data_IF_678762028813
#
_entry.id   IF_678762028813
#
_cell.length_a   1.000
_cell.length_b   1.000
_cell.length_c   1.000
_cell.angle_alpha   90.00
_cell.angle_beta   90.00
_cell.angle_gamma   90.00
#
_symmetry.space_group_name_H-M   'P 1'
#
loop_
_entity.id
_entity.type
_entity.pdbx_description
1 polymer ?
#
# COMPACT_ATOMS: atom_id res chain seq x y z
N UNK A 1 -7.09 -7.31 -16.39
CA UNK A 1 -8.68 -6.42 -16.42
C UNK A 1 -9.78 -7.19 -15.53
N UNK A 2 -10.06 -6.27 -15.05
CA UNK A 2 -11.38 -6.15 -13.74
C UNK A 2 -12.57 -5.78 -13.94
N UNK A 3 -13.41 -6.70 -13.78
CA UNK A 3 -14.56 -6.88 -15.10
C UNK A 3 -16.02 -6.54 -14.07
N UNK A 4 -16.75 -5.89 -13.75
CA UNK A 4 -17.97 -5.59 -12.48
C UNK A 4 -17.75 -6.83 -11.42
N UNK A 5 -16.50 -6.38 -10.78
CA UNK A 5 -16.26 -7.24 -9.80
C UNK A 5 -16.84 -7.02 -8.16
N UNK A 6 -17.90 -7.69 -7.80
CA UNK A 6 -17.81 -7.40 -6.30
C UNK A 6 -17.74 -9.25 -5.30
N UNK A 7 -17.14 -8.02 -4.24
CA UNK A 7 -16.32 -9.26 -3.21
C UNK A 7 -17.13 -9.20 -2.08
N UNK A 8 -18.00 -10.33 -1.11
CA UNK A 8 -18.67 -9.99 -0.44
C UNK A 8 -17.88 -11.13 0.82
N UNK A 9 -17.93 -10.96 2.33
CA UNK A 9 -17.36 -11.68 3.38
C UNK A 9 -19.06 -11.82 4.04
N UNK A 10 -19.11 -13.16 4.19
CA UNK A 10 -19.91 -13.27 5.45
C UNK A 10 -19.30 -12.93 6.87
N UNK A 11 -19.81 -12.02 7.80
CA UNK A 11 -19.36 -11.69 8.99
C UNK A 11 -20.50 -12.56 9.94
N UNK A 12 -19.83 -13.19 10.87
CA UNK A 12 -20.67 -14.06 11.91
C UNK A 12 -21.52 -12.68 12.59
N UNK A 13 -22.38 -12.58 12.97
CA UNK A 13 -22.91 -11.23 14.06
C UNK A 13 -22.43 -11.59 15.44
N UNK A 14 -22.73 -12.42 16.06
CA UNK A 14 -22.10 -12.81 17.42
C UNK A 14 -20.86 -13.71 17.02
N UNK A 15 -19.40 -13.38 17.85
CA UNK A 15 -18.47 -13.89 18.38
C UNK A 15 -18.87 -15.63 18.84
N UNK A 16 -19.07 -16.42 18.57
CA UNK A 16 -19.02 -18.02 18.67
C UNK A 16 -17.87 -18.68 19.44
N UNK A 17 -17.44 -18.02 20.76
CA UNK A 17 -16.17 -18.85 21.08
C UNK A 17 -16.24 -20.70 21.13
N UNK A 18 -17.27 -21.27 21.24
CA UNK A 18 -17.46 -22.59 21.95
C UNK A 18 -18.17 -23.71 20.51
N UNK A 19 -17.64 -24.93 20.30
CA UNK A 19 -17.88 -25.35 19.52
C UNK A 19 -19.88 -26.15 19.93
N UNK A 20 -19.52 -26.36 20.85
CA UNK A 20 -21.50 -26.69 21.24
C UNK A 20 -21.82 -25.54 21.37
N UNK A 21 -21.98 -24.12 20.72
CA UNK A 21 -23.24 -23.07 20.82
C UNK A 21 -22.99 -23.18 19.57
N UNK A 22 -21.76 -23.45 18.53
CA UNK A 22 -21.85 -23.59 17.22
C UNK A 22 -22.92 -24.56 16.54
N UNK A 23 -22.57 -25.22 17.22
CA UNK A 23 -23.87 -26.66 16.70
C UNK A 23 -25.24 -26.51 17.14
N UNK A 24 -25.63 -25.53 18.15
CA UNK A 24 -26.45 -25.53 19.03
C UNK A 24 -27.39 -24.75 17.58
N UNK A 25 -26.73 -23.37 17.89
CA UNK A 25 -27.67 -22.52 16.76
C UNK A 25 -27.33 -22.82 15.31
N UNK A 26 -26.48 -23.88 14.71
CA UNK A 26 -26.70 -24.01 13.77
C UNK A 26 -27.83 -24.80 13.29
N UNK A 27 -28.14 -25.92 14.26
CA UNK A 27 -29.70 -26.69 14.43
C UNK A 27 -30.61 -25.88 14.51
N UNK A 28 -30.38 -24.83 15.76
CA UNK A 28 -31.76 -23.56 15.59
C UNK A 28 -31.50 -22.94 14.48
N UNK A 29 -31.03 -22.90 13.48
CA UNK A 29 -30.74 -21.90 12.26
C UNK A 29 -31.00 -20.64 12.89
N UNK A 30 -30.33 -20.21 14.46
CA UNK A 30 -29.81 -18.83 14.92
C UNK A 30 -28.98 -18.73 14.51
N UNK A 31 -27.93 -19.21 13.55
CA UNK A 31 -26.75 -18.27 13.03
C UNK A 31 -27.01 -17.62 12.00
N UNK A 32 -26.50 -16.20 12.26
CA UNK A 32 -27.34 -14.84 11.45
C UNK A 32 -25.89 -14.49 10.96
N UNK A 33 -25.63 -14.41 9.76
CA UNK A 33 -24.48 -14.10 9.20
C UNK A 33 -24.84 -12.49 8.74
N UNK A 34 -24.44 -11.49 8.93
CA UNK A 34 -24.25 -10.52 8.24
C UNK A 34 -23.65 -10.24 6.70
N UNK A 35 -24.00 -9.89 5.73
CA UNK A 35 -23.46 -9.79 4.61
C UNK A 35 -22.18 -8.36 4.90
N UNK A 36 -21.22 -8.03 4.12
CA UNK A 36 -20.16 -7.44 4.16
C UNK A 36 -19.88 -7.13 2.79
N UNK A 37 -20.08 -6.13 1.96
CA UNK A 37 -19.43 -5.75 0.83
C UNK A 37 -18.44 -5.17 0.70
N UNK A 38 -17.33 -5.73 0.77
CA UNK A 38 -15.94 -5.05 0.48
C UNK A 38 -15.60 -4.40 -0.76
N UNK A 39 -16.14 -5.02 -1.80
CA UNK A 39 -15.73 -3.93 -2.86
C UNK A 39 -17.62 -4.63 -3.56
N UNK A 40 -17.46 -3.94 -4.38
CA UNK A 40 -18.88 -3.06 -5.40
C UNK A 40 -18.85 -3.19 -6.48
N UNK A 41 -18.86 -4.03 -8.19
CA UNK A 41 -19.14 -3.43 -9.13
C UNK A 41 -18.17 -2.55 -9.50
N UNK A 42 -16.83 -3.05 -9.36
CA UNK A 42 -15.70 -2.78 -9.52
C UNK A 42 -15.14 -2.79 -10.85
N UNK A 43 -15.00 -2.18 -12.27
CA UNK A 43 -14.63 -2.77 -14.02
C UNK A 43 -13.21 -1.39 -14.05
N UNK A 44 -12.25 -2.14 -14.31
CA UNK A 44 -10.90 -1.14 -14.40
C UNK A 44 -10.10 -2.28 -15.79
N UNK A 45 -9.36 -1.95 -16.39
CA UNK A 45 -8.80 -2.10 -17.33
C UNK A 45 -6.52 -1.23 -17.33
N UNK A 46 -5.81 -2.55 -17.24
CA UNK A 46 -4.49 -2.10 -17.01
C UNK A 46 -3.68 -2.51 -18.26
N UNK A 47 -3.32 -1.30 -18.82
CA UNK A 47 -2.78 -1.96 -20.18
C UNK A 47 -0.80 -2.40 -19.79
N UNK A 48 -0.35 -3.32 -20.30
CA UNK A 48 1.33 -3.75 -20.05
C UNK A 48 1.81 -2.39 -20.24
N UNK A 49 3.04 -2.09 -19.31
CA UNK A 49 3.51 -1.10 -18.81
C UNK A 49 2.92 0.17 -18.27
N UNK A 50 1.69 0.08 -17.81
CA UNK A 50 1.13 1.26 -16.86
C UNK A 50 1.24 0.95 -15.38
N UNK A 51 1.27 2.66 -14.93
CA UNK A 51 1.28 2.32 -13.55
C UNK A 51 0.21 3.24 -12.61
N UNK A 52 -0.31 2.31 -11.95
CA UNK A 52 -1.72 2.63 -11.17
C UNK A 52 -1.54 2.74 -9.81
N UNK A 53 -1.85 3.44 -9.69
CA UNK A 53 -1.84 3.90 -8.06
C UNK A 53 -3.60 3.67 -7.45
N UNK A 54 -3.25 2.78 -6.12
CA UNK A 54 -4.85 2.85 -5.42
C UNK A 54 -4.73 3.52 -4.27
N UNK A 55 -5.62 4.73 -4.19
CA UNK A 55 -6.22 5.44 -3.18
C UNK A 55 -7.47 5.57 -2.04
N UNK A 56 -7.13 5.79 -1.31
CA UNK A 56 -8.53 5.83 -0.45
C UNK A 56 -8.44 5.79 1.25
N UNK A 57 -9.75 5.69 2.37
CA UNK A 57 -8.99 5.96 3.23
C UNK A 57 -9.14 4.31 3.86
N UNK A 58 -8.72 3.94 4.92
CA UNK A 58 -8.46 2.48 5.68
C UNK A 58 -9.41 1.97 5.59
N UNK A 59 -10.11 0.83 5.28
CA UNK A 59 -10.83 -0.05 5.44
C UNK A 59 -11.95 0.48 4.00
N UNK A 60 -11.43 1.28 3.01
CA UNK A 60 -12.03 1.37 1.47
C UNK A 60 -11.90 0.38 0.55
N UNK A 61 -11.04 -0.43 0.60
CA UNK A 61 -11.11 -2.17 -0.11
C UNK A 61 -10.09 -2.18 -0.85
N UNK A 62 -8.72 -1.37 -0.80
CA UNK A 62 -7.52 -1.63 -1.11
C UNK A 62 -6.96 -2.95 -1.18
N UNK A 63 -6.69 -2.97 -0.25
CA UNK A 63 -6.50 -4.68 0.48
C UNK A 63 -6.84 -5.80 -0.30
N UNK A 64 -8.38 -5.57 -0.34
CA UNK A 64 -9.22 -6.70 -0.68
C UNK A 64 -9.13 -6.69 -2.45
N UNK A 65 -9.21 -5.40 -2.65
CA UNK A 65 -8.50 -5.27 -4.28
C UNK A 65 -7.62 -6.06 -4.66
N UNK A 66 -6.32 -5.74 -4.19
CA UNK A 66 -4.90 -5.99 -4.16
C UNK A 66 -5.59 -7.59 -4.37
N UNK A 67 -5.99 -7.94 -3.00
CA UNK A 67 -5.91 -9.93 -2.70
C UNK A 67 -6.65 -10.79 -4.12
N UNK A 68 -7.58 -9.88 -4.49
CA UNK A 68 -8.61 -10.14 -5.73
C UNK A 68 -7.64 -10.09 -6.64
N UNK A 69 -6.69 -9.15 -6.97
CA UNK A 69 -6.00 -9.36 -8.29
C UNK A 69 -4.85 -10.04 -8.29
N UNK A 70 -4.46 -10.31 -7.18
CA UNK A 70 -3.21 -11.59 -6.43
C UNK A 70 -3.75 -12.75 -6.79
N UNK A 71 -5.29 -13.00 -7.32
CA UNK A 71 -5.98 -14.30 -7.34
C UNK A 71 -5.78 -15.52 -5.59
N UNK A 72 -5.42 -14.50 -4.91
CA UNK A 72 -5.80 -14.87 -3.56
C UNK A 72 -7.72 -15.00 -2.82
N UNK A 73 -7.69 -13.82 -3.27
CA UNK A 73 -9.51 -14.29 -3.22
C UNK A 73 -10.35 -13.94 -4.74
N UNK A 74 -11.40 -14.89 -4.28
CA UNK A 74 -12.08 -14.88 -5.49
C UNK A 74 -13.13 -13.76 -5.75
N UNK A 75 -14.15 -13.30 -6.72
CA UNK A 75 -14.93 -12.47 -6.09
C UNK A 75 -16.46 -13.45 -6.20
N UNK A 76 -17.26 -12.40 -5.49
CA UNK A 76 -18.50 -12.85 -5.58
C UNK A 76 -19.26 -13.23 -7.07
N UNK A 77 -19.00 -12.31 -7.60
CA UNK A 77 -19.58 -11.51 -9.10
C UNK A 77 -18.48 -11.15 -9.67
N UNK A 78 -18.61 -10.78 -11.07
CA UNK A 78 -17.48 -10.70 -12.18
C UNK A 78 -16.29 -11.43 -12.34
N UNK A 79 -15.42 -11.07 -12.89
CA UNK A 79 -14.33 -11.33 -13.24
C UNK A 79 -13.10 -10.95 -13.22
N UNK A 80 -11.86 -10.99 -12.56
CA UNK A 80 -10.49 -10.88 -13.10
C UNK A 80 -9.85 -11.74 -14.28
N UNK A 81 -9.23 -10.87 -15.17
CA UNK A 81 -8.17 -11.68 -15.99
C UNK A 81 -6.69 -11.07 -15.99
N UNK A 82 -6.04 -11.95 -16.09
CA UNK A 82 -4.52 -11.17 -15.51
C UNK A 82 -3.70 -12.38 -16.64
N UNK A 83 -2.92 -11.26 -17.65
CA UNK A 83 -1.74 -11.73 -18.54
C UNK A 83 -0.48 -11.28 -18.03
N UNK A 84 0.18 -12.91 -17.88
CA UNK A 84 1.33 -12.65 -17.27
C UNK A 84 1.90 -12.91 -15.95
N UNK A 85 3.05 -12.73 -15.07
CA UNK A 85 3.59 -13.37 -14.10
C UNK A 85 3.53 -11.92 -13.24
N UNK A 86 2.94 -12.56 -12.10
CA UNK A 86 2.63 -11.55 -10.86
C UNK A 86 3.70 -11.45 -9.61
N UNK A 87 4.77 -10.51 -9.00
CA UNK A 87 5.24 -10.59 -8.05
C UNK A 87 4.04 -9.71 -7.08
N UNK A 88 3.50 -10.02 -6.22
CA UNK A 88 2.86 -9.22 -4.55
C UNK A 88 3.59 -8.95 -3.98
N UNK A 89 3.99 -8.04 -3.77
CA UNK A 89 5.08 -6.79 -2.67
C UNK A 89 3.90 -6.42 -1.74
N UNK A 90 2.66 -7.40 -1.48
CA UNK A 90 2.11 -7.17 0.02
C UNK A 90 2.53 -7.53 1.06
N UNK A 91 3.13 -8.07 1.39
CA UNK A 91 3.42 -8.20 2.77
C UNK A 91 5.31 -8.95 2.71
N UNK A 92 5.91 -7.54 2.68
CA UNK A 92 8.04 -7.75 2.79
C UNK A 92 7.90 -9.05 3.66
N UNK A 93 8.86 -10.11 3.23
CA UNK A 93 9.15 -11.10 3.82
C UNK A 93 8.07 -12.04 4.22
N UNK A 94 7.32 -11.62 3.81
CA UNK A 94 6.20 -13.38 3.68
C UNK A 94 6.80 -14.34 2.70
N UNK A 95 6.76 -15.44 3.42
CA UNK A 95 7.87 -16.83 3.34
C UNK A 95 9.03 -16.64 3.65
N UNK A 96 9.79 -15.83 4.27
CA UNK A 96 10.68 -16.01 5.61
C UNK A 96 10.19 -16.59 6.34
N UNK A 97 11.38 -17.79 6.56
CA UNK A 97 11.40 -18.76 7.58
C UNK A 97 12.64 -17.86 8.98
N UNK A 98 11.89 -17.86 10.08
CA UNK A 98 12.38 -16.76 10.85
C UNK A 98 13.71 -17.67 11.22
N UNK A 99 13.67 -18.38 11.58
CA UNK A 99 14.98 -19.47 11.94
C UNK A 99 16.36 -19.55 11.27
N UNK A 100 15.84 -19.57 9.89
CA UNK A 100 16.66 -19.42 9.18
C UNK A 100 17.19 -18.22 8.89
N UNK A 101 18.73 -18.29 8.42
CA UNK A 101 19.67 -17.24 8.18
C UNK A 101 19.51 -16.15 6.94
N UNK A 102 19.53 -15.23 6.86
CA UNK A 102 19.42 -14.15 5.39
C UNK A 102 19.88 -15.04 4.64
N UNK A 103 20.86 -15.82 4.41
CA UNK A 103 21.96 -16.24 3.12
C UNK A 103 20.36 -18.04 2.35
N UNK A 104 20.10 -18.18 3.75
CA UNK A 104 18.71 -18.90 3.28
C UNK A 104 17.65 -18.78 3.34
N UNK A 105 17.34 -17.46 3.50
CA UNK A 105 15.86 -16.61 3.21
C UNK A 105 16.03 -16.44 1.81
N UNK A 106 17.36 -16.08 1.26
CA UNK A 106 17.37 -15.40 0.00
C UNK A 106 16.96 -16.86 -1.13
N UNK A 107 17.89 -18.00 -0.76
CA UNK A 107 17.25 -19.11 -2.22
C UNK A 107 15.67 -19.49 -1.59
N UNK A 108 15.16 -19.45 -0.61
CA UNK A 108 14.09 -20.11 -0.33
C UNK A 108 12.83 -19.23 -0.33
N UNK A 109 13.38 -17.91 -0.35
CA UNK A 109 11.83 -16.65 -0.96
C UNK A 109 12.18 -17.16 -3.15
N UNK A 110 13.07 -16.59 -3.05
CA UNK A 110 13.47 -17.02 -4.67
C UNK A 110 12.90 -18.03 -4.83
N UNK A 111 12.62 -19.61 -4.37
CA UNK A 111 12.59 -20.70 -5.05
C UNK A 111 10.65 -20.53 -4.34
N UNK A 112 10.16 -19.86 -3.56
CA UNK A 112 8.90 -19.17 -3.60
C UNK A 112 8.30 -18.59 -4.10
N UNK A 113 8.89 -17.53 -4.99
CA UNK A 113 8.93 -17.02 -6.18
C UNK A 113 8.70 -17.47 -8.07
N UNK A 114 9.58 -18.79 -7.66
CA UNK A 114 9.74 -19.41 -8.61
C UNK A 114 11.09 -19.59 -9.60
N UNK A 115 12.05 -18.87 -8.60
CA UNK A 115 13.05 -18.99 -9.25
C UNK A 115 14.02 -20.27 -8.93
N UNK A 116 14.65 -21.03 -9.97
CA UNK A 116 15.89 -21.90 -9.16
C UNK A 116 16.58 -21.57 -8.69
N UNK A 117 17.70 -22.64 -7.93
CA UNK A 117 19.02 -21.65 -7.22
C UNK A 117 19.96 -20.83 -7.99
N UNK A 118 20.59 -21.61 -9.50
CA UNK A 118 21.06 -21.17 -10.12
C UNK A 118 20.62 -19.73 -10.23
N UNK A 119 19.69 -19.02 -10.49
CA UNK A 119 19.29 -18.02 -10.82
C UNK A 119 19.35 -17.16 -9.75
N UNK A 120 19.33 -17.44 -8.37
CA UNK A 120 19.32 -17.27 -7.10
C UNK A 120 21.41 -16.52 -6.56
N UNK A 121 21.80 -17.56 -7.37
CA UNK A 121 23.45 -17.91 -7.18
C UNK A 121 24.07 -17.15 -7.56
N UNK A 122 23.40 -16.43 -8.88
CA UNK A 122 23.85 -15.50 -9.98
C UNK A 122 23.54 -13.72 -9.60
N UNK A 123 22.55 -13.62 -8.63
CA UNK A 123 22.12 -12.48 -8.50
C UNK A 123 21.93 -12.48 -6.95
N UNK A 124 22.81 -13.33 -6.39
CA UNK A 124 23.17 -13.43 -4.58
C UNK A 124 23.96 -11.96 -4.34
N UNK A 125 25.16 -11.77 -4.47
CA UNK A 125 25.68 -10.47 -4.69
C UNK A 125 24.78 -9.31 -4.77
N UNK A 126 24.31 -9.24 -5.84
CA UNK A 126 23.12 -7.94 -5.89
C UNK A 126 22.11 -7.64 -5.05
N UNK A 127 21.33 -8.74 -4.99
CA UNK A 127 20.17 -8.69 -3.81
C UNK A 127 20.86 -7.94 -2.18
N UNK A 128 21.94 -8.74 -1.87
CA UNK A 128 22.71 -8.19 -0.74
C UNK A 128 23.13 -6.98 -0.68
N UNK A 129 23.73 -6.50 -1.80
CA UNK A 129 24.35 -5.20 -2.00
C UNK A 129 23.25 -3.97 -2.41
N UNK A 130 22.19 -4.49 -2.70
CA UNK A 130 20.54 -3.39 -2.96
C UNK A 130 20.52 -3.38 -1.45
N UNK A 131 20.07 -4.57 -1.03
CA UNK A 131 19.72 -4.51 0.78
C UNK A 131 20.44 -4.30 2.02
N UNK A 132 21.89 -3.90 1.55
CA UNK A 132 22.74 -3.51 2.58
C UNK A 132 22.85 -4.35 3.38
N UNK A 133 23.00 -5.73 3.85
CA UNK A 133 23.24 -6.36 4.23
C UNK A 133 24.22 -7.25 4.53
N UNK A 134 25.25 -6.87 4.21
CA UNK A 134 26.56 -7.90 3.74
C UNK A 134 27.22 -8.32 5.25
N UNK A 135 26.98 -7.68 6.12
CA UNK A 135 27.55 -7.75 7.33
C UNK A 135 27.02 -9.03 8.16
N UNK A 136 25.77 -8.87 7.64
CA UNK A 136 24.02 -9.86 8.68
C UNK A 136 23.92 -11.18 8.17
N UNK A 137 24.81 -11.28 6.64
CA UNK A 137 24.29 -12.49 5.87
C UNK A 137 23.93 -14.24 6.77
N UNK A 138 24.67 -14.12 8.10
CA UNK A 138 25.06 -15.48 8.42
C UNK A 138 23.75 -15.21 9.94
N UNK A 139 23.54 -14.29 10.00
CA UNK A 139 22.42 -13.79 10.79
C UNK A 139 20.67 -14.66 10.70
N UNK A 140 20.09 -15.04 11.80
CA UNK A 140 18.58 -15.67 11.54
C UNK A 140 18.00 -14.43 11.46
N UNK A 141 16.97 -14.35 10.49
CA UNK A 141 16.18 -13.20 10.12
C UNK A 141 15.17 -12.83 11.23
N UNK A 142 14.98 -13.81 12.98
CA UNK A 142 14.21 -13.86 13.79
C UNK A 142 14.86 -12.22 14.69
N UNK A 143 16.68 -11.99 14.11
CA UNK A 143 17.23 -11.01 15.00
C UNK A 143 17.43 -9.99 14.37
N UNK A 144 16.57 -9.78 12.74
CA UNK A 144 16.50 -8.66 12.13
C UNK A 144 15.55 -7.50 12.89
N UNK A 145 15.69 -6.47 12.59
CA UNK A 145 14.91 -5.29 12.69
C UNK A 145 13.80 -5.46 11.22
N UNK A 146 12.56 -4.76 11.90
CA UNK A 146 11.34 -4.95 10.64
C UNK A 146 11.93 -3.99 9.59
N UNK A 147 12.91 -3.21 9.35
CA UNK A 147 13.78 -2.78 8.44
C UNK A 147 14.74 -3.53 7.90
N UNK A 148 15.65 -3.86 8.10
CA UNK A 148 16.24 -4.99 7.42
C UNK A 148 15.54 -6.30 6.95
N UNK A 149 14.58 -6.87 7.61
CA UNK A 149 13.77 -7.82 7.15
C UNK A 149 13.03 -7.46 5.39
N UNK A 150 12.93 -6.25 5.99
CA UNK A 150 11.72 -5.58 4.74
C UNK A 150 12.67 -5.13 3.72
N UNK A 151 14.39 -4.87 3.84
CA UNK A 151 15.37 -4.65 2.50
C UNK A 151 15.65 -5.52 2.05
N UNK A 152 15.59 -6.90 2.52
CA UNK A 152 15.99 -7.95 2.16
C UNK A 152 14.84 -8.28 1.04
N UNK A 153 13.14 -8.72 1.61
CA UNK A 153 12.27 -8.95 1.21
C UNK A 153 12.12 -8.02 -0.44
N UNK A 154 12.51 -6.79 0.16
CA UNK A 154 12.07 -6.08 -1.20
C UNK A 154 13.22 -6.14 -2.28
N UNK A 155 14.23 -6.62 -2.15
CA UNK A 155 15.55 -6.65 -2.76
C UNK A 155 15.30 -7.95 -3.52
N UNK A 156 14.73 -9.35 -3.24
CA UNK A 156 14.67 -10.43 -3.74
C UNK A 156 13.35 -9.94 -4.56
N UNK A 157 12.51 -9.28 -4.06
CA UNK A 157 11.27 -9.58 -5.00
C UNK A 157 11.27 -8.74 -6.02
N UNK A 158 12.19 -7.63 -5.93
CA UNK A 158 12.77 -6.58 -7.22
C UNK A 158 13.75 -7.23 -7.98
N UNK A 159 14.10 -8.42 -7.72
CA UNK A 159 15.36 -8.45 -8.69
C UNK A 159 15.10 -9.39 -9.93
N UNK A 160 14.26 -9.44 -9.56
CA UNK A 160 13.10 -10.72 -10.88
C UNK A 160 12.47 -9.71 -11.46
N UNK A 161 12.51 -9.24 -13.35
CA UNK A 161 11.67 -9.06 -13.92
C UNK A 161 10.61 -9.91 -13.85
N UNK A 162 8.96 -8.87 -13.67
CA UNK A 162 8.01 -9.78 -13.49
C UNK A 162 6.89 -8.50 -14.48
N UNK A 163 6.20 -9.10 -14.84
CA UNK A 163 5.05 -8.58 -15.81
C UNK A 163 4.26 -7.67 -15.08
N UNK A 164 4.17 -7.99 -13.68
CA UNK A 164 3.06 -7.30 -13.21
C UNK A 164 3.45 -7.26 -11.69
N UNK A 165 3.60 -6.06 -11.00
CA UNK A 165 4.18 -5.47 -9.71
C UNK A 165 3.24 -5.16 -9.24
N UNK A 166 3.38 -5.70 -7.63
CA UNK A 166 2.03 -5.16 -6.69
C UNK A 166 2.69 -4.61 -5.21
N UNK A 167 2.33 -3.74 -5.46
CA UNK A 167 2.76 -2.59 -4.30
C UNK A 167 1.93 -2.48 -2.98
N UNK A 168 2.00 -2.78 -1.70
CA UNK A 168 1.65 -2.31 -0.73
C UNK A 168 1.88 -1.76 0.29
N UNK A 169 2.17 -0.33 0.31
CA UNK A 169 2.34 0.72 1.28
C UNK A 169 3.96 0.36 1.61
N UNK A 170 4.79 -0.60 0.78
CA UNK A 170 6.03 -1.23 0.68
C UNK A 170 7.63 -0.30 0.50
N UNK A 171 6.98 1.19 0.29
CA UNK A 171 7.83 2.01 -0.09
C UNK A 171 8.41 3.28 1.19
N UNK A 172 7.32 2.97 2.36
CA UNK A 172 7.78 3.26 3.47
C UNK A 172 8.48 2.79 4.74
N UNK A 173 9.20 1.86 4.14
CA UNK A 173 10.15 0.85 5.05
C UNK A 173 11.62 1.42 4.85
N UNK A 174 12.18 1.33 6.14
CA UNK A 174 13.53 1.25 5.93
C UNK A 174 14.16 3.24 5.80
N UNK A 175 15.59 3.71 6.18
CA UNK A 175 15.17 5.32 6.33
C UNK A 175 15.07 6.04 4.79
N UNK A 176 15.11 7.62 4.57
CA UNK A 176 14.71 8.21 3.68
C UNK A 176 15.82 7.69 1.99
N UNK A 177 16.99 7.25 2.33
CA UNK A 177 18.04 7.11 1.15
C UNK A 177 17.53 5.56 0.95
N UNK A 178 17.35 4.39 1.57
CA UNK A 178 16.83 3.15 0.91
C UNK A 178 15.40 3.81 0.07
N UNK A 179 14.16 4.53 0.61
CA UNK A 179 13.34 4.59 0.23
C UNK A 179 13.74 5.24 -1.36
N UNK A 180 14.37 6.39 -1.57
CA UNK A 180 15.23 6.55 -2.77
C UNK A 180 15.25 5.58 -3.33
N UNK A 181 16.09 4.64 -3.44
CA UNK A 181 16.76 3.63 -4.04
C UNK A 181 15.54 2.63 -4.48
N UNK A 182 14.74 2.25 -3.66
CA UNK A 182 13.40 1.60 -3.89
C UNK A 182 12.54 2.28 -5.04
N UNK A 183 12.48 3.83 -4.73
CA UNK A 183 11.71 4.25 -6.26
C UNK A 183 12.75 4.25 -7.23
N UNK A 184 13.96 4.71 -7.30
CA UNK A 184 14.75 4.35 -8.59
C UNK A 184 14.54 3.06 -9.27
N UNK A 185 14.63 1.72 -8.41
CA UNK A 185 14.06 0.56 -8.68
C UNK A 185 13.05 0.53 -9.65
N UNK A 186 12.05 1.01 -8.70
CA UNK A 186 10.69 0.63 -9.59
C UNK A 186 10.96 1.35 -10.89
N UNK A 187 10.98 2.95 -10.95
CA UNK A 187 11.24 3.37 -12.09
C UNK A 187 11.79 2.37 -13.02
N UNK A 188 12.86 1.89 -12.85
CA UNK A 188 13.77 0.93 -13.84
C UNK A 188 12.91 -0.03 -14.29
N UNK A 189 12.01 -0.38 -13.14
CA UNK A 189 11.12 -1.87 -13.70
C UNK A 189 10.05 -1.00 -14.84
N UNK A 190 9.86 -0.11 -14.66
CA UNK A 190 8.69 0.61 -15.18
C UNK A 190 8.79 0.92 -16.72
N UNK A 191 10.66 1.60 -16.70
CA UNK A 191 11.15 1.53 -18.12
C UNK A 191 11.32 0.66 -18.81
N UNK A 192 11.66 -0.34 -18.59
CA UNK A 192 12.11 -1.93 -18.92
C UNK A 192 10.43 -2.54 -19.15
N UNK A 193 9.25 -2.08 -18.82
CA UNK A 193 7.81 -2.19 -19.61
C UNK A 193 6.62 -3.24 -18.21
N UNK A 194 7.20 -3.02 -17.03
CA UNK A 194 6.98 -3.89 -16.00
C UNK A 194 5.62 -2.65 -15.64
N UNK A 195 4.29 -3.44 -15.45
CA UNK A 195 3.01 -2.97 -15.08
C UNK A 195 3.30 -2.81 -13.46
N UNK A 196 2.96 -1.69 -12.84
CA UNK A 196 2.90 -1.59 -11.94
C UNK A 196 1.18 -0.95 -11.18
N UNK A 197 0.90 -1.94 -9.80
CA UNK A 197 0.02 -1.31 -9.29
C UNK A 197 0.34 -1.23 -7.72
N UNK A 198 0.22 -0.01 -7.31
CA UNK A 198 0.95 0.69 -6.43
C UNK A 198 -0.10 1.15 -5.24
N UNK A 199 0.04 0.95 -4.08
CA UNK A 199 -1.12 1.03 -2.79
C UNK A 199 0.00 2.33 -1.96
N UNK A 200 -0.72 3.08 -1.86
CA UNK A 200 0.21 3.97 -0.89
C UNK A 200 -0.84 5.23 -0.07
N UNK A 201 -0.38 5.10 1.20
CA UNK A 201 -1.02 6.41 1.95
C UNK A 201 -0.32 8.24 1.75
N UNK A 202 0.54 7.44 0.81
CA UNK A 202 1.37 8.83 0.31
C UNK A 202 0.77 9.34 -0.85
N UNK A 203 0.05 10.60 -1.27
CA UNK A 203 -0.27 10.85 -2.27
C UNK A 203 0.39 11.16 -3.21
N UNK A 204 2.02 11.56 -2.45
CA UNK A 204 2.63 12.33 -3.75
C UNK A 204 3.95 11.04 -4.17
N UNK A 205 3.68 10.59 -3.75
CA UNK A 205 4.45 8.60 -4.20
C UNK A 205 3.77 8.32 -5.27
N UNK A 206 2.47 8.49 -5.47
CA UNK A 206 1.33 8.26 -6.20
C UNK A 206 1.33 8.90 -7.25
N UNK A 207 1.46 10.32 -7.27
CA UNK A 207 2.18 11.21 -7.90
C UNK A 207 3.05 11.13 -8.95
N UNK A 208 3.99 10.51 -8.37
CA UNK A 208 5.56 10.63 -8.86
C UNK A 208 5.51 9.33 -9.82
N UNK A 209 4.75 7.98 -9.00
CA UNK A 209 4.77 6.99 -9.64
C UNK A 209 4.38 6.53 -10.28
N UNK A 210 2.82 7.16 -10.80
CA UNK A 210 1.85 6.70 -11.30
C UNK A 210 1.24 7.33 -12.55
N UNK A 211 0.80 6.93 -13.32
CA UNK A 211 0.09 7.65 -14.68
C UNK A 211 -1.31 7.54 -14.29
N UNK A 212 -1.85 6.72 -13.72
CA UNK A 212 -3.06 6.45 -13.26
C UNK A 212 -3.82 6.21 -12.12
N UNK A 213 -4.21 6.45 -11.39
CA UNK A 213 -5.38 5.85 -10.43
C UNK A 213 -6.66 5.77 -10.20
N UNK A 214 -7.10 4.62 -9.34
CA UNK A 214 -8.18 4.82 -8.96
C UNK A 214 -8.73 4.98 -7.22
N UNK A 215 -9.15 5.67 -7.10
CA UNK A 215 -9.99 6.11 -5.39
C UNK A 215 -11.59 5.06 -5.49
N UNK A 216 -10.87 4.42 -4.14
CA UNK A 216 -11.81 3.82 -3.76
C UNK A 216 -12.70 4.30 -1.87
N UNK A 217 -13.49 4.47 -2.20
CA UNK A 217 -14.20 4.40 -0.64
C UNK A 217 -15.54 3.57 -0.80
N UNK A 218 -15.56 3.09 0.50
CA UNK A 218 -16.37 1.85 1.05
C UNK A 218 -16.86 1.16 -0.13
N UNK A 219 -15.80 0.36 -1.07
CA UNK A 219 -15.64 -0.98 -1.66
C UNK A 219 -16.08 -0.15 -2.94
N UNK A 220 -16.14 1.09 -3.16
CA UNK A 220 -16.91 1.45 -4.07
C UNK A 220 -15.75 2.42 -4.97
N UNK A 221 -15.78 2.64 -6.42
CA UNK A 221 -14.98 3.26 -7.17
C UNK A 221 -15.62 4.58 -6.95
N UNK A 222 -14.83 5.63 -6.78
CA UNK A 222 -15.39 7.27 -6.70
C UNK A 222 -14.66 7.82 -7.99
N UNK A 223 -13.73 7.56 -8.42
CA UNK A 223 -13.04 8.49 -9.37
C UNK A 223 -11.64 7.11 -9.87
N UNK A 224 -11.37 7.25 -11.53
CA UNK A 224 -10.36 6.91 -11.63
C UNK A 224 -10.06 7.43 -13.16
N UNK A 225 -8.77 7.34 -13.11
CA UNK A 225 -8.51 8.07 -14.80
C UNK A 225 -6.83 8.39 -14.03
N UNK A 226 -6.28 9.78 -14.71
CA UNK A 226 -5.13 10.02 -14.69
C UNK A 226 -4.82 10.90 -13.16
N UNK A 227 -3.77 10.35 -12.63
CA UNK A 227 -2.94 9.89 -11.19
C UNK A 227 -3.40 11.52 -10.55
N UNK A 228 -2.90 12.59 -11.11
CA UNK A 228 -2.81 13.93 -10.75
C UNK A 228 -4.39 14.14 -10.35
N UNK A 229 -4.97 14.03 -11.69
CA UNK A 229 -6.53 14.63 -11.32
C UNK A 229 -7.46 13.98 -10.31
N UNK A 230 -7.32 11.99 -10.45
CA UNK A 230 -7.77 11.56 -9.23
C UNK A 230 -7.09 11.88 -7.66
N UNK A 231 -6.07 12.14 -7.73
CA UNK A 231 -5.20 12.60 -6.57
C UNK A 231 -5.94 14.09 -6.06
N UNK A 232 -6.05 14.84 -7.14
CA UNK A 232 -6.63 16.37 -6.31
C UNK A 232 -8.12 16.18 -6.20
N UNK A 233 -8.63 15.29 -6.57
CA UNK A 233 -10.18 14.88 -6.35
C UNK A 233 -10.05 14.56 -4.86
N UNK A 234 -9.00 13.48 -4.50
CA UNK A 234 -9.29 13.04 -3.39
C UNK A 234 -8.64 13.93 -2.18
N UNK A 235 -7.82 14.88 -2.49
CA UNK A 235 -7.39 16.24 -1.64
C UNK A 235 -8.58 16.71 -1.16
N UNK A 236 -9.31 17.20 -2.82
CA UNK A 236 -10.22 18.28 -2.21
C UNK A 236 -11.48 18.04 -0.99
N UNK A 237 -11.74 16.04 -1.38
CA UNK A 237 -12.61 15.40 -0.50
C UNK A 237 -12.55 15.96 0.77
N UNK A 238 -11.13 15.41 1.01
CA UNK A 238 -10.69 15.24 2.59
C UNK A 238 -10.44 16.36 3.19
N UNK A 239 -9.92 17.15 2.34
CA UNK A 239 -10.09 19.26 2.90
C UNK A 239 -11.75 19.25 2.93
N UNK A 240 -12.67 19.49 2.47
CA UNK A 240 -13.96 19.43 1.92
C UNK A 240 -14.59 18.86 3.56
N UNK A 241 -14.54 17.78 4.14
CA UNK A 241 -14.52 16.90 5.39
C UNK A 241 -14.18 17.24 6.81
N UNK A 242 -12.43 18.13 6.63
CA UNK A 242 -12.26 18.69 7.89
C UNK A 242 -12.65 20.00 8.06
N UNK A 243 -13.10 20.47 6.84
CA UNK A 243 -14.02 22.07 7.00
C UNK A 243 -15.21 21.87 7.21
N UNK A 244 -15.85 20.85 7.09
CA UNK A 244 -17.18 20.45 7.74
C UNK A 244 -17.45 19.73 9.40
N UNK A 245 -16.43 19.67 9.39
CA UNK A 245 -16.07 18.55 10.81
C UNK A 245 -16.11 19.92 11.74
N UNK A 246 -15.13 21.08 10.93
CA UNK A 246 -15.05 22.36 11.85
C UNK A 246 -15.47 23.33 12.90
N UNK A 247 -17.06 22.55 11.74
CA UNK A 247 -18.17 23.34 12.42
C UNK A 247 -19.48 23.47 13.41
N UNK A 248 -18.84 21.68 13.88
CA UNK A 248 -19.92 20.88 15.07
C UNK A 248 -18.67 20.97 16.43
N UNK A 249 -17.43 20.75 16.65
CA UNK A 249 -16.85 20.65 17.53
C UNK A 249 -15.29 21.87 17.96
N UNK A 250 -15.50 21.88 19.28
CA UNK A 250 -14.45 23.02 19.98
C UNK A 250 -12.86 22.23 20.00
N UNK A 251 -12.34 22.14 18.53
CA UNK A 251 -11.03 21.29 18.31
C UNK A 251 -9.99 22.21 17.73
N UNK A 252 -8.96 22.79 18.12
CA UNK A 252 -8.01 23.36 17.31
C UNK A 252 -7.39 22.89 16.70
N UNK A 253 -7.63 22.97 15.18
CA UNK A 253 -6.48 21.89 14.08
C UNK A 253 -5.26 22.63 13.84
N UNK A 254 -4.21 22.82 14.05
CA UNK A 254 -3.06 22.73 13.13
C UNK A 254 -2.72 22.09 11.91
N UNK A 255 -2.87 22.61 10.63
CA UNK A 255 -2.83 22.12 9.43
C UNK A 255 -1.10 22.86 9.11
N UNK A 256 -0.30 22.01 9.01
CA UNK A 256 1.10 22.09 8.57
C UNK A 256 1.61 21.56 7.09
N UNK A 257 1.12 22.29 6.51
CA UNK A 257 2.05 21.97 5.01
C UNK A 257 3.26 21.83 5.20
N UNK A 258 3.91 20.89 4.45
CA UNK A 258 4.86 20.77 4.23
C UNK A 258 5.44 21.05 2.54
N UNK A 259 6.04 22.26 2.44
CA UNK A 259 6.19 22.51 1.04
C UNK A 259 7.81 22.26 0.49
N UNK A 260 8.18 20.59 -0.41
CA UNK A 260 9.17 20.65 -0.51
C UNK A 260 10.10 21.86 -1.77
N UNK A 261 10.80 22.71 -0.94
CA UNK A 261 11.92 24.05 -1.38
C UNK A 261 13.09 24.17 -0.15
N UNK A 262 14.11 23.61 0.00
CA UNK A 262 15.04 23.51 1.05
C UNK A 262 15.63 24.91 1.04
N UNK A 263 15.57 25.71 0.04
CA UNK A 263 16.50 26.77 -0.45
C UNK A 263 15.46 28.15 0.46
N UNK A 264 14.08 28.07 0.95
CA UNK A 264 13.61 29.36 1.44
C UNK A 264 12.46 29.21 2.74
N UNK A 265 13.17 28.38 3.73
CA UNK A 265 13.05 28.25 4.67
C UNK A 265 13.53 29.12 5.73
N UNK A 266 12.85 30.31 6.23
CA UNK A 266 13.25 31.13 7.51
C UNK A 266 12.19 30.82 8.71
N UNK A 267 12.66 30.21 9.45
CA UNK A 267 12.14 29.27 10.65
C UNK A 267 10.74 29.80 11.41
N UNK A 268 9.72 28.67 11.02
CA UNK A 268 8.24 28.74 11.36
C UNK A 268 8.50 29.45 12.72
N UNK A 269 7.85 30.54 12.72
CA UNK A 269 7.37 31.25 14.07
C UNK A 269 5.83 30.71 14.23
N UNK A 270 5.71 29.40 15.19
CA UNK A 270 4.51 29.77 15.37
C UNK A 270 3.21 29.98 16.06
N UNK A 271 4.00 31.52 16.08
CA UNK A 271 2.49 32.51 16.57
C UNK A 271 2.08 33.53 15.39
N UNK A 272 2.31 33.27 14.08
CA UNK A 272 2.05 33.90 13.16
C UNK A 272 0.71 32.97 12.45
N UNK A 273 -0.53 33.73 12.27
CA UNK A 273 -1.73 33.32 11.74
C UNK A 273 -1.82 32.53 10.59
N UNK A 274 -2.55 31.99 10.17
CA UNK A 274 -2.69 31.01 9.10
C UNK A 274 -2.92 32.29 7.80
N UNK A 275 -3.19 32.95 7.96
CA UNK A 275 -3.89 34.16 6.45
C UNK A 275 -3.08 34.40 5.53
N UNK A 276 -1.34 33.98 6.05
CA UNK A 276 -0.07 34.33 4.87
C UNK A 276 -0.25 33.14 3.92
N UNK A 277 -0.35 32.10 4.37
CA UNK A 277 -0.35 30.92 3.39
C UNK A 277 -1.47 30.79 2.65
N UNK A 278 -2.97 31.34 2.44
CA UNK A 278 -3.68 31.48 1.23
C UNK A 278 -3.29 32.55 0.41
N UNK A 279 -2.79 32.95 0.14
CA UNK A 279 -2.16 34.26 -1.10
C UNK A 279 -0.96 33.83 -1.65
N UNK A 280 -0.77 32.34 -1.41
CA UNK A 280 0.88 32.11 -2.67
C UNK A 280 0.01 30.75 -3.25
N UNK A 281 0.20 30.85 -4.24
CA UNK A 281 -0.33 29.12 -5.08
C UNK A 281 1.03 28.19 -4.56
N UNK A 282 0.83 27.61 -3.59
CA UNK A 282 2.16 26.63 -3.10
C UNK A 282 1.17 25.49 -3.17
N UNK A 283 1.80 24.34 -3.76
CA UNK A 283 1.27 22.95 -3.84
C UNK A 283 1.18 22.43 -2.44
N UNK A 284 -0.07 22.08 -2.43
CA UNK A 284 -0.67 21.49 -0.87
C UNK A 284 0.79 19.83 -0.83
N UNK A 285 1.31 19.56 0.13
CA UNK A 285 2.21 18.69 0.11
C UNK A 285 1.94 17.88 1.27
N UNK A 286 1.49 17.88 1.82
CA UNK A 286 0.91 17.00 3.46
C UNK A 286 0.37 17.61 4.82
N UNK A 287 0.00 16.45 5.14
CA UNK A 287 -0.88 16.84 6.61
C UNK A 287 -0.71 15.99 7.09
N UNK A 288 0.10 16.64 8.45
CA UNK A 288 -0.07 15.59 9.82
C UNK A 288 -0.94 16.19 11.04
N UNK A 289 -2.11 15.44 11.25
CA UNK A 289 -2.58 15.58 12.05
C UNK A 289 -1.95 15.77 13.54
N UNK A 290 -1.84 16.45 14.57
CA UNK A 290 -0.66 16.62 16.11
C UNK A 290 -2.43 16.80 16.97
N UNK A 291 -2.28 16.39 17.74
CA UNK A 291 -3.51 16.96 18.79
C UNK A 291 -2.81 17.28 19.68
N UNK A 292 -2.58 18.67 19.87
CA UNK A 292 -2.33 19.13 21.38
C UNK A 292 -3.53 19.32 22.41
N UNK A 293 -2.83 19.15 23.69
CA UNK A 293 -3.73 18.78 24.79
C UNK A 293 -3.89 20.14 25.11
N UNK A 294 -5.07 20.94 25.18
CA UNK A 294 -5.34 22.42 26.12
C UNK A 294 -4.57 22.16 26.98
N UNK A 295 -3.49 23.16 27.67
CA UNK A 295 -3.03 23.95 28.79
C UNK A 295 -4.24 24.55 28.84
N UNK A 296 -4.72 24.21 30.66
CA UNK A 296 -5.84 24.64 31.56
C UNK A 296 -5.04 25.86 32.29
#
# INVERSE_FOLDING_TARGET
KVDDVTVRFNIASERIDNLKEYVIKFVKRELMFQEFLALQNISFEIKQGEAWGLIGVNGSGKSTLLKLISGILKPYKGKVTISGSIAPLIELGAGFDADLTARENIFLNGAVLGHDHKFMEEHFNEIVEFAELQNFLDMPIKNYSSGMAARLGFAIATMVQTDILICDEVLSVGDYAFQQKCEERMHKMLEDGTTLIYVSHDINSVRRLCDHAIWLDKGKEVMKGNALTVCEGYIKEMVGDIKAAKKGDDFDYVIVSAVHDDSKYDKFDGNKPLELLSKKQLPIIFYTMRRYPQKK
#
